data_IF_905284769591
#
_entry.id   IF_905284769591
#
_cell.length_a   1.000
_cell.length_b   1.000
_cell.length_c   1.000
_cell.angle_alpha   90.00
_cell.angle_beta   90.00
_cell.angle_gamma   90.00
#
_symmetry.space_group_name_H-M   'P 1'
#
loop_
_entity.id
_entity.type
_entity.pdbx_description
1 polymer ?
#
# COMPACT_ATOMS: atom_id res chain seq x y z
N UNK A 1 22.00 -50.71 52.76
CA UNK A 1 20.26 -50.37 52.05
C UNK A 1 20.48 -49.38 51.00
N UNK A 2 20.18 -50.17 49.78
CA UNK A 2 19.29 -50.64 49.48
C UNK A 2 18.88 -49.99 47.60
N UNK A 3 19.74 -49.84 46.64
CA UNK A 3 18.89 -49.17 45.66
C UNK A 3 17.92 -49.52 44.60
N UNK A 4 16.83 -50.42 45.38
CA UNK A 4 15.77 -50.10 44.44
C UNK A 4 14.68 -50.22 45.26
N UNK A 5 14.48 -48.65 45.65
CA UNK A 5 13.44 -47.95 46.11
C UNK A 5 12.96 -47.02 45.32
N UNK A 6 14.35 -46.24 44.75
CA UNK A 6 14.44 -45.13 43.58
C UNK A 6 13.86 -45.67 42.05
N UNK A 7 13.73 -46.75 41.51
CA UNK A 7 12.75 -47.14 40.68
C UNK A 7 11.82 -47.02 40.16
N UNK A 8 11.01 -47.61 41.51
CA UNK A 8 9.23 -47.94 41.55
C UNK A 8 8.84 -46.65 41.44
N UNK A 9 9.42 -45.34 41.99
CA UNK A 9 9.33 -43.76 41.42
C UNK A 9 8.90 -43.62 40.42
N UNK A 10 10.37 -43.43 39.57
CA UNK A 10 10.26 -43.17 38.71
C UNK A 10 9.24 -43.70 37.29
N UNK A 11 9.10 -45.33 37.57
CA UNK A 11 7.65 -45.55 36.83
C UNK A 11 6.66 -44.89 37.08
N UNK A 12 6.26 -44.61 38.07
CA UNK A 12 4.53 -43.76 38.19
C UNK A 12 4.96 -41.90 37.97
N UNK A 13 5.92 -41.72 38.26
CA UNK A 13 5.94 -40.11 37.55
C UNK A 13 6.01 -40.00 36.14
N UNK A 14 6.30 -41.17 34.98
CA UNK A 14 6.48 -41.37 33.99
C UNK A 14 4.76 -41.65 33.38
N UNK A 15 4.49 -42.52 33.89
CA UNK A 15 2.69 -43.01 33.82
C UNK A 15 1.92 -41.51 33.94
N UNK A 16 2.07 -41.07 34.94
CA UNK A 16 1.03 -39.97 34.85
C UNK A 16 1.52 -38.66 34.01
N UNK A 17 3.09 -38.56 33.68
CA UNK A 17 3.26 -37.47 32.72
C UNK A 17 2.68 -38.20 31.03
N UNK A 18 2.45 -39.66 30.92
CA UNK A 18 1.59 -39.94 29.75
C UNK A 18 0.30 -39.66 29.76
N UNK A 19 -0.12 -39.94 31.25
CA UNK A 19 -1.59 -39.88 31.14
C UNK A 19 -1.95 -38.06 31.16
N UNK A 20 -1.15 -37.58 31.74
CA UNK A 20 -1.49 -36.06 31.35
C UNK A 20 -1.01 -35.56 30.28
N UNK A 21 -0.51 -35.79 29.44
CA UNK A 21 -0.32 -35.63 27.97
C UNK A 21 -0.94 -36.15 26.94
N UNK A 22 -1.67 -37.49 27.61
CA UNK A 22 -2.94 -37.85 26.33
C UNK A 22 -4.12 -36.95 26.78
N UNK A 23 -4.09 -36.78 27.97
CA UNK A 23 -5.98 -36.15 28.30
C UNK A 23 -6.21 -34.61 27.58
N UNK A 24 -4.40 -34.05 27.61
CA UNK A 24 -4.38 -32.51 27.32
C UNK A 24 -4.49 -32.29 25.49
N UNK A 25 -4.59 -33.54 24.55
CA UNK A 25 -5.12 -33.81 23.66
C UNK A 25 -6.75 -32.99 23.56
N UNK A 26 -6.87 -32.01 24.09
CA UNK A 26 -8.18 -30.97 23.58
C UNK A 26 -8.07 -31.47 22.21
N UNK A 27 -8.83 -31.71 21.61
CA UNK A 27 -9.05 -31.78 20.27
C UNK A 27 -9.78 -30.23 19.97
N UNK A 28 -8.43 -29.59 19.70
CA UNK A 28 -8.18 -28.27 18.90
C UNK A 28 -9.20 -28.94 17.63
N UNK A 29 -10.60 -28.17 17.48
CA UNK A 29 -11.42 -28.21 16.52
C UNK A 29 -10.46 -27.07 15.70
N UNK A 30 -9.60 -27.70 14.69
CA UNK A 30 -9.35 -26.65 13.73
C UNK A 30 -11.01 -26.46 12.86
N UNK A 31 -10.70 -25.23 13.81
CA UNK A 31 -12.17 -24.56 12.83
C UNK A 31 -11.74 -24.00 11.46
N UNK A 32 -11.68 -24.93 10.37
CA UNK A 32 -11.63 -24.93 9.12
C UNK A 32 -11.85 -23.68 8.79
N UNK A 33 -10.92 -22.59 9.09
CA UNK A 33 -11.06 -20.89 8.60
C UNK A 33 -12.13 -21.41 7.06
N UNK A 34 -13.08 -21.04 7.51
CA UNK A 34 -14.04 -20.77 6.42
C UNK A 34 -13.14 -19.77 5.39
N UNK A 35 -12.83 -20.42 4.49
CA UNK A 35 -11.81 -19.16 3.51
C UNK A 35 -13.09 -17.99 3.28
N UNK A 36 -13.02 -16.81 3.62
CA UNK A 36 -14.23 -15.88 3.77
C UNK A 36 -13.93 -15.14 2.18
N UNK A 37 -15.30 -14.88 1.37
CA UNK A 37 -15.16 -14.71 -0.22
C UNK A 37 -14.29 -13.30 -0.52
N UNK A 38 -13.72 -13.47 -1.26
CA UNK A 38 -12.92 -12.27 -1.89
C UNK A 38 -14.32 -10.99 -2.74
N UNK A 39 -14.18 -10.04 -1.57
CA UNK A 39 -15.32 -8.91 -2.20
C UNK A 39 -14.83 -8.26 -2.81
N UNK A 40 -13.19 -7.61 -2.50
CA UNK A 40 -12.56 -6.56 -3.12
C UNK A 40 -10.94 -7.00 -3.71
N UNK A 41 -10.33 -6.66 -4.91
CA UNK A 41 -9.09 -6.47 -4.90
C UNK A 41 -8.85 -5.04 -5.25
N UNK A 42 -7.70 -4.69 -4.59
CA UNK A 42 -6.51 -3.85 -4.68
C UNK A 42 -5.75 -4.12 -5.70
N UNK A 43 -5.19 -3.55 -6.84
CA UNK A 43 -4.73 -3.72 -8.15
C UNK A 43 -3.69 -2.59 -7.69
N UNK A 44 -2.51 -2.54 -8.07
CA UNK A 44 -1.36 -2.20 -8.04
C UNK A 44 -1.04 -2.04 -9.72
N UNK A 45 -0.51 -0.95 -10.32
CA UNK A 45 -0.35 -0.41 -11.89
C UNK A 45 0.89 -0.67 -12.48
N UNK A 46 1.73 -0.24 -11.63
CA UNK A 46 3.12 -0.09 -12.63
C UNK A 46 4.16 -1.44 -11.87
N UNK A 47 4.28 -1.95 -12.63
CA UNK A 47 4.82 -3.34 -12.23
C UNK A 47 3.44 -4.66 -12.14
N UNK A 48 2.52 -4.01 -12.12
CA UNK A 48 1.99 -5.28 -11.99
C UNK A 48 0.70 -5.38 -12.95
N UNK A 49 -0.04 -4.33 -13.70
CA UNK A 49 -0.73 -4.26 -14.94
C UNK A 49 0.15 -4.03 -16.28
N UNK A 50 1.15 -3.20 -15.97
CA UNK A 50 1.56 -2.29 -17.34
C UNK A 50 3.34 -2.48 -16.17
N UNK A 51 4.22 -2.48 -17.26
CA UNK A 51 5.73 -2.25 -17.12
C UNK A 51 5.86 -1.03 -18.44
N UNK A 52 5.96 0.23 -18.00
CA UNK A 52 6.10 1.36 -18.90
C UNK A 52 4.83 1.34 -19.95
N UNK A 53 4.78 1.16 -20.69
CA UNK A 53 3.74 1.97 -21.65
C UNK A 53 3.11 0.41 -22.25
N UNK A 54 3.68 -0.58 -21.71
CA UNK A 54 2.96 -2.17 -21.96
C UNK A 54 2.51 -2.64 -21.19
N UNK A 55 1.04 -3.23 -21.68
CA UNK A 55 0.23 -4.30 -20.48
C UNK A 55 1.60 -5.64 -19.95
N UNK A 56 1.20 -6.22 -18.86
CA UNK A 56 1.86 -7.25 -18.31
C UNK A 56 1.52 -8.49 -19.04
N UNK A 57 1.81 -9.98 -19.22
CA UNK A 57 1.35 -10.91 -20.33
C UNK A 57 -0.25 -11.32 -19.60
N UNK A 58 -1.23 -11.06 -21.07
CA UNK A 58 -2.86 -11.04 -20.47
C UNK A 58 -3.36 -10.05 -19.92
N UNK A 59 -2.43 -9.18 -19.17
CA UNK A 59 -3.38 -8.41 -18.14
C UNK A 59 -4.85 -8.28 -18.51
N UNK A 60 -5.01 -6.95 -19.88
CA UNK A 60 -6.34 -6.73 -20.22
C UNK A 60 -7.00 -7.73 -20.21
N UNK A 61 -6.80 -8.91 -20.44
CA UNK A 61 -8.03 -10.13 -20.93
C UNK A 61 -8.60 -10.46 -19.36
N UNK A 62 -7.20 -10.48 -18.88
CA UNK A 62 -7.43 -11.08 -16.96
C UNK A 62 -8.16 -10.16 -16.42
N UNK A 63 -8.04 -8.59 -16.32
CA UNK A 63 -9.02 -8.10 -16.17
C UNK A 63 -10.59 -8.17 -16.47
N UNK A 64 -10.63 -8.26 -17.85
CA UNK A 64 -12.01 -8.64 -18.01
C UNK A 64 -13.05 -9.81 -17.23
N UNK A 65 -11.69 -10.86 -17.54
CA UNK A 65 -12.31 -12.01 -16.58
C UNK A 65 -12.80 -11.87 -14.78
N UNK A 66 -11.80 -10.92 -14.36
CA UNK A 66 -11.93 -10.25 -12.92
C UNK A 66 -13.24 -9.24 -12.76
N UNK A 67 -13.34 -8.48 -13.68
CA UNK A 67 -14.77 -7.46 -13.84
C UNK A 67 -16.25 -8.41 -13.77
N UNK A 68 -15.67 -9.97 -14.44
CA UNK A 68 -17.42 -10.54 -14.80
C UNK A 68 -17.27 -11.05 -12.88
N UNK A 69 -16.78 -11.22 -12.20
CA UNK A 69 -17.05 -11.41 -11.02
C UNK A 69 -17.95 -11.02 -10.28
N UNK A 70 -18.07 -9.63 -10.31
CA UNK A 70 -18.63 -8.78 -9.98
C UNK A 70 -18.12 -8.04 -8.18
N UNK A 71 -16.80 -8.75 -8.31
CA UNK A 71 -16.49 -8.17 -7.11
C UNK A 71 -15.74 -6.70 -7.21
N UNK A 72 -15.40 -5.46 -6.30
CA UNK A 72 -15.44 -4.15 -5.96
C UNK A 72 -13.83 -4.16 -6.71
N UNK A 73 -13.35 -4.11 -7.86
CA UNK A 73 -12.14 -3.37 -7.81
C UNK A 73 -11.61 -1.62 -7.95
N UNK A 74 -10.34 -1.56 -7.18
CA UNK A 74 -9.75 -0.48 -7.05
C UNK A 74 -8.49 -0.25 -7.57
N UNK A 75 -7.57 0.10 -8.90
CA UNK A 75 -6.42 0.82 -8.88
C UNK A 75 -5.52 1.52 -8.15
N UNK A 76 -4.65 0.99 -7.38
CA UNK A 76 -3.85 1.46 -6.54
C UNK A 76 -2.50 1.49 -6.62
N UNK A 77 -2.24 3.36 -6.91
CA UNK A 77 -1.01 3.36 -6.98
C UNK A 77 -0.12 4.45 -6.02
N UNK A 78 1.36 4.72 -5.97
CA UNK A 78 2.10 5.67 -5.43
C UNK A 78 2.23 6.83 -6.16
N UNK A 79 1.35 7.07 -7.50
CA UNK A 79 2.29 7.34 -8.47
C UNK A 79 1.77 9.13 -8.18
N UNK A 80 2.76 10.28 -8.06
CA UNK A 80 2.52 11.84 -7.88
C UNK A 80 2.00 12.72 -8.91
N UNK A 81 2.79 12.52 -9.99
CA UNK A 81 3.43 13.25 -10.94
C UNK A 81 2.55 13.33 -11.88
N UNK A 82 1.11 12.83 -11.89
CA UNK A 82 -0.01 13.13 -12.87
C UNK A 82 -1.09 13.50 -12.47
N UNK A 83 -2.11 14.15 -12.25
CA UNK A 83 -3.71 13.83 -12.55
C UNK A 83 -4.26 12.72 -12.38
N UNK A 84 -5.26 12.29 -11.53
CA UNK A 84 -6.14 11.55 -11.82
C UNK A 84 -6.72 11.21 -12.98
N UNK A 85 -7.02 12.18 -14.12
CA UNK A 85 -7.28 12.81 -15.50
C UNK A 85 -6.30 11.76 -16.28
N UNK A 86 -5.18 12.40 -16.08
CA UNK A 86 -4.14 12.18 -17.09
C UNK A 86 -3.50 10.96 -17.08
N UNK A 87 -3.81 10.07 -15.62
CA UNK A 87 -3.48 8.77 -15.59
C UNK A 87 -4.52 7.53 -15.87
N UNK A 88 -6.17 8.22 -15.71
CA UNK A 88 -6.74 7.47 -16.49
C UNK A 88 -7.01 7.37 -17.89
N UNK A 89 -6.24 8.68 -18.46
CA UNK A 89 -6.11 8.68 -20.02
C UNK A 89 -5.31 7.54 -20.51
N UNK A 90 -4.09 7.89 -20.07
CA UNK A 90 -2.55 7.05 -20.11
C UNK A 90 -3.03 5.13 -19.88
N UNK A 91 -3.71 4.96 -19.15
CA UNK A 91 -4.28 3.79 -18.72
C UNK A 91 -5.49 3.07 -19.81
N UNK A 92 -5.93 4.25 -20.67
CA UNK A 92 -6.82 3.70 -21.31
C UNK A 92 -5.89 3.79 -22.97
N UNK A 93 -4.64 4.80 -22.85
CA UNK A 93 -4.07 4.63 -24.59
C UNK A 93 -3.27 3.28 -24.16
N UNK A 94 -3.05 2.30 -23.13
CA UNK A 94 -2.68 1.48 -23.35
C UNK A 94 -3.45 0.24 -23.46
N UNK A 95 -4.58 0.29 -23.26
CA UNK A 95 -5.51 -0.46 -23.48
C UNK A 95 -6.31 -1.15 -22.33
N UNK A 96 -6.67 -0.20 -21.05
CA UNK A 96 -7.11 -1.10 -20.14
C UNK A 96 -8.50 -0.47 -20.14
N UNK A 97 -9.77 -0.85 -19.93
CA UNK A 97 -11.17 -0.44 -19.66
C UNK A 97 -11.30 0.07 -17.96
N UNK A 98 -11.24 1.36 -18.05
CA UNK A 98 -11.25 1.97 -16.22
C UNK A 98 -11.61 2.92 -16.26
N UNK A 99 -12.54 3.37 -14.78
CA UNK A 99 -13.14 4.32 -14.72
C UNK A 99 -12.76 5.50 -13.91
N UNK A 100 -12.87 6.55 -14.23
CA UNK A 100 -12.40 7.50 -12.53
C UNK A 100 -11.95 7.40 -11.27
N UNK A 101 -13.73 7.00 -11.27
CA UNK A 101 -13.47 6.46 -9.79
C UNK A 101 -12.93 5.00 -9.25
N UNK A 102 -12.94 4.69 -10.01
CA UNK A 102 -11.96 2.89 -9.47
C UNK A 102 -10.32 3.23 -9.29
N UNK A 103 -9.64 4.29 -9.77
CA UNK A 103 -8.41 4.79 -9.53
C UNK A 103 -8.02 5.70 -7.97
N UNK A 104 -7.64 4.70 -7.09
CA UNK A 104 -6.75 5.27 -6.17
C UNK A 104 -5.67 5.34 -5.87
N UNK A 105 -5.03 6.82 -6.18
CA UNK A 105 -3.50 7.16 -5.97
C UNK A 105 -3.45 7.70 -4.74
N UNK A 106 -2.33 8.02 -4.21
CA UNK A 106 -1.60 8.48 -2.94
C UNK A 106 -1.88 10.11 -3.43
N UNK A 107 -1.52 10.13 -4.29
CA UNK A 107 -2.85 11.86 -4.97
C UNK A 107 -3.57 11.97 -4.35
N UNK A 108 -4.93 11.00 -5.21
CA UNK A 108 -6.31 10.98 -4.35
C UNK A 108 -6.85 11.12 -3.12
N UNK A 109 -5.83 10.30 -2.61
CA UNK A 109 -5.34 10.13 -1.23
C UNK A 109 -5.38 11.17 -0.17
N UNK A 110 -4.26 11.83 -0.45
CA UNK A 110 -3.62 13.47 -0.01
C UNK A 110 -4.63 14.49 -0.54
N UNK A 111 -5.14 14.65 -1.40
CA UNK A 111 -6.18 15.43 -1.66
C UNK A 111 -7.61 15.30 -0.62
N UNK A 112 -7.81 13.75 -0.57
CA UNK A 112 -9.05 13.44 0.54
C UNK A 112 -8.36 13.82 1.62
N UNK A 113 -7.46 13.97 2.27
CA UNK A 113 -7.03 13.85 3.62
C UNK A 113 -6.82 15.32 3.50
N UNK A 114 -6.46 16.13 3.15
CA UNK A 114 -6.34 17.88 2.70
C UNK A 114 -7.81 18.11 3.13
N UNK A 115 -8.78 17.75 2.34
CA UNK A 115 -10.62 17.82 2.22
C UNK A 115 -11.20 17.69 3.68
N UNK A 116 -10.82 16.60 4.44
CA UNK A 116 -11.42 16.31 5.53
C UNK A 116 -10.55 16.87 6.94
N UNK A 117 -8.96 17.35 6.85
CA UNK A 117 -8.43 17.90 7.92
C UNK A 117 -8.54 19.42 7.89
N UNK A 118 -9.25 19.78 6.32
CA UNK A 118 -9.53 21.40 6.52
C UNK A 118 -8.61 22.66 6.23
N UNK A 119 -7.40 22.15 5.68
CA UNK A 119 -5.98 22.16 5.72
C UNK A 119 -6.05 23.64 4.15
N UNK A 120 -4.77 24.56 4.18
CA UNK A 120 -4.58 25.37 3.62
C UNK A 120 -3.08 25.54 3.18
N UNK A 121 -2.70 24.10 2.44
CA UNK A 121 -1.20 24.00 2.16
C UNK A 121 -0.80 25.00 1.08
N UNK A 122 0.80 25.01 1.35
CA UNK A 122 1.56 25.10 0.45
C UNK A 122 2.22 23.99 -0.11
N UNK A 123 2.27 24.13 -1.19
CA UNK A 123 1.99 22.67 -2.70
C UNK A 123 3.66 22.69 -3.25
N UNK A 124 4.17 21.40 -2.97
CA UNK A 124 5.19 21.34 -3.58
C UNK A 124 4.90 19.99 -4.03
N UNK A 125 4.24 20.05 -5.39
CA UNK A 125 3.80 18.82 -6.21
C UNK A 125 3.65 19.73 -7.64
N UNK A 126 3.70 18.89 -8.47
CA UNK A 126 3.58 19.01 -10.54
C UNK A 126 2.32 20.19 -10.42
N UNK A 127 2.61 20.67 -11.50
CA UNK A 127 1.72 21.55 -12.28
C UNK A 127 0.19 20.52 -12.49
N UNK A 128 0.14 19.38 -13.19
CA UNK A 128 -0.73 18.61 -13.29
C UNK A 128 -1.07 17.93 -12.07
N UNK A 129 -0.96 17.55 -11.22
CA UNK A 129 -1.13 17.09 -10.27
C UNK A 129 -1.86 18.00 -9.15
N UNK A 130 -1.26 19.15 -9.46
CA UNK A 130 -1.71 20.22 -8.68
C UNK A 130 -3.48 20.58 -8.49
N UNK A 131 -4.10 20.17 -9.89
CA UNK A 131 -5.31 20.80 -10.82
C UNK A 131 -6.03 19.49 -9.82
N UNK A 132 -5.82 18.75 -9.19
CA UNK A 132 -6.77 17.61 -8.36
C UNK A 132 -6.80 18.25 -6.80
N UNK A 133 -6.11 19.29 -6.20
CA UNK A 133 -6.15 19.60 -5.27
C UNK A 133 -7.48 21.31 -5.37
N UNK A 134 -8.08 21.05 -4.02
CA UNK A 134 -8.74 22.62 -3.95
C UNK A 134 -7.97 23.74 -4.19
N UNK A 135 -8.92 25.01 -4.48
CA UNK A 135 -8.05 25.66 -4.23
C UNK A 135 -7.28 26.23 -2.41
N UNK A 136 -6.56 27.42 -2.70
CA UNK A 136 -6.38 27.86 -0.92
C UNK A 136 -7.29 29.27 -1.47
N UNK A 137 -7.33 29.19 0.10
CA UNK A 137 -8.20 30.13 0.85
C UNK A 137 -6.98 31.45 1.10
N UNK A 138 -7.18 31.99 0.36
CA UNK A 138 -6.35 33.67 0.07
C UNK A 138 -6.18 34.56 1.31
N UNK A 139 -7.47 34.28 2.17
CA UNK A 139 -7.72 34.85 3.60
C UNK A 139 -7.31 33.99 4.92
N UNK A 140 -6.48 33.03 4.35
CA UNK A 140 -5.81 32.09 5.55
C UNK A 140 -4.74 32.14 4.96
N UNK A 141 -3.90 31.78 6.42
CA UNK A 141 -2.32 31.34 6.02
C UNK A 141 -2.27 30.27 5.87
N UNK A 142 -1.35 29.89 5.23
CA UNK A 142 -0.63 28.18 4.96
C UNK A 142 -0.51 27.74 6.38
N UNK A 143 -0.96 26.17 6.43
CA UNK A 143 -0.98 25.86 7.75
C UNK A 143 -0.31 24.60 7.56
N UNK A 144 0.15 23.94 6.73
CA UNK A 144 0.58 22.76 6.13
C UNK A 144 1.46 23.08 4.87
N UNK A 145 2.16 22.01 4.73
CA UNK A 145 2.90 21.69 3.38
C UNK A 145 2.98 20.03 2.83
N UNK A 146 2.37 20.03 1.14
CA UNK A 146 2.24 18.62 0.55
C UNK A 146 3.28 18.80 -0.26
N UNK A 147 3.88 17.49 0.03
CA UNK A 147 5.17 17.22 -0.74
C UNK A 147 5.00 15.87 -1.53
N UNK A 148 4.95 15.89 -2.86
CA UNK A 148 4.73 14.91 -4.15
C UNK A 148 5.70 15.20 -5.04
N UNK A 149 5.92 14.32 -6.39
CA UNK A 149 7.12 14.69 -7.12
C UNK A 149 7.46 15.39 -7.98
N UNK A 150 8.18 16.41 -7.51
CA UNK A 150 7.54 17.85 -8.37
C UNK A 150 9.55 18.35 -8.85
N UNK A 151 10.16 17.56 -9.43
CA UNK A 151 11.15 18.28 -9.72
C UNK A 151 11.29 19.61 -9.78
N UNK A 152 10.44 20.22 -10.37
CA UNK A 152 10.33 21.72 -10.94
C UNK A 152 10.13 22.72 -9.80
N UNK A 153 9.22 22.33 -8.60
CA UNK A 153 9.49 22.69 -7.61
C UNK A 153 10.48 22.53 -5.91
N UNK A 154 11.48 21.65 -6.89
CA UNK A 154 12.72 21.74 -5.98
C UNK A 154 13.47 22.47 -5.91
N UNK A 155 13.41 23.75 -5.68
CA UNK A 155 14.64 25.15 -5.55
C UNK A 155 14.71 25.70 -4.37
N UNK A 156 15.40 26.26 -3.94
CA UNK A 156 15.89 26.85 -2.69
C UNK A 156 14.38 27.65 -2.16
N UNK A 157 14.26 28.63 -3.03
CA UNK A 157 13.32 29.28 -2.26
C UNK A 157 11.84 29.02 -2.03
N UNK A 158 11.38 28.17 -2.57
CA UNK A 158 9.86 27.38 -2.55
C UNK A 158 10.37 26.15 -1.23
N UNK A 159 11.68 25.43 -1.21
CA UNK A 159 11.72 24.72 0.12
C UNK A 159 12.26 25.77 1.42
N UNK A 160 12.88 26.98 1.33
CA UNK A 160 12.71 27.56 2.49
C UNK A 160 11.73 28.06 2.55
N UNK A 161 10.49 28.56 2.00
CA UNK A 161 9.06 28.66 2.15
C UNK A 161 8.18 27.89 2.78
N UNK A 162 8.13 26.65 2.30
CA UNK A 162 8.24 25.08 2.97
C UNK A 162 8.54 25.02 4.70
N UNK A 163 10.06 25.62 4.38
CA UNK A 163 10.27 25.10 5.87
C UNK A 163 10.26 26.49 6.96
N UNK A 164 10.02 27.51 6.41
CA UNK A 164 8.94 28.63 7.57
C UNK A 164 7.80 28.68 7.68
N UNK A 165 7.08 27.79 6.46
CA UNK A 165 5.65 27.78 7.05
C UNK A 165 5.92 26.53 8.71
N UNK A 166 6.52 25.23 8.39
CA UNK A 166 6.65 24.84 9.29
C UNK A 166 7.18 25.20 10.37
N UNK A 167 8.13 25.89 11.05
CA UNK A 167 8.67 26.23 11.58
C UNK A 167 7.64 27.42 12.05
N UNK A 168 6.79 28.22 11.85
CA UNK A 168 5.85 29.41 12.42
C UNK A 168 4.91 28.87 13.24
N UNK A 169 4.13 27.40 13.19
CA UNK A 169 3.46 27.10 14.14
C UNK A 169 4.11 25.54 14.38
N UNK A 170 4.04 24.59 15.36
CA UNK A 170 4.27 23.40 15.76
C UNK A 170 3.17 22.78 15.16
N UNK A 171 1.66 22.84 15.36
CA UNK A 171 0.33 21.99 15.22
C UNK A 171 0.75 22.27 13.17
N UNK A 172 1.68 22.87 12.46
CA UNK A 172 2.03 22.63 11.10
C UNK A 172 2.15 21.40 10.26
N UNK A 173 1.34 21.05 9.29
CA UNK A 173 1.73 19.37 9.29
C UNK A 173 2.61 19.27 7.60
N UNK A 174 3.33 18.52 7.95
CA UNK A 174 4.36 17.74 6.97
C UNK A 174 3.73 16.54 6.18
N UNK A 175 3.06 16.99 5.19
CA UNK A 175 2.29 15.83 4.75
C UNK A 175 3.54 15.62 3.00
N UNK A 176 3.91 13.81 3.49
CA UNK A 176 4.63 12.95 2.93
C UNK A 176 3.36 12.15 1.50
N UNK A 177 3.02 12.83 0.35
CA UNK A 177 2.52 12.21 -0.38
C UNK A 177 2.70 10.37 -0.50
N UNK A 178 4.15 10.61 -0.77
CA UNK A 178 4.87 9.24 -0.72
C UNK A 178 6.26 9.54 -0.41
N UNK A 179 7.50 8.77 0.36
CA UNK A 179 8.77 8.94 0.49
C UNK A 179 9.61 8.01 0.02
N UNK A 180 9.31 8.14 -1.76
CA UNK A 180 10.48 7.04 -2.69
C UNK A 180 11.92 7.81 -2.51
N UNK A 181 12.66 7.01 -2.28
CA UNK A 181 13.83 7.40 -2.20
C UNK A 181 14.43 8.07 -3.84
N UNK A 182 14.06 7.09 -5.02
CA UNK A 182 14.12 7.63 -6.13
C UNK A 182 13.36 7.16 -7.30
N UNK A 183 13.14 7.70 -8.73
CA UNK A 183 12.49 6.78 -9.68
C UNK A 183 13.42 6.76 -10.30
N UNK A 184 12.47 5.27 -11.32
CA UNK A 184 13.39 5.53 -12.82
C UNK A 184 12.90 6.85 -14.22
N UNK A 185 14.07 6.70 -14.48
CA UNK A 185 14.15 8.10 -16.20
C UNK A 185 14.37 6.94 -16.99
N UNK A 186 14.49 7.56 -17.93
CA UNK A 186 15.36 7.46 -19.62
C UNK A 186 16.59 7.46 -19.45
N UNK A 187 17.31 8.36 -18.90
CA UNK A 187 18.66 8.86 -18.62
C UNK A 187 19.25 8.00 -16.95
N UNK A 188 18.27 7.17 -16.62
CA UNK A 188 18.81 6.28 -15.28
C UNK A 188 17.96 6.52 -13.80
N UNK A 189 18.81 6.78 -12.49
CA UNK A 189 17.43 6.74 -11.72
C UNK A 189 18.15 8.60 -10.91
N UNK A 190 16.41 8.91 -11.07
CA UNK A 190 16.33 10.27 -10.25
C UNK A 190 15.95 10.01 -8.89
N UNK A 191 16.61 11.51 -8.14
CA UNK A 191 15.92 11.97 -6.72
C UNK A 191 14.49 11.59 -6.89
N UNK A 192 13.87 10.73 -6.17
CA UNK A 192 12.61 10.80 -5.27
C UNK A 192 12.22 12.38 -4.33
N UNK A 193 10.45 11.91 -4.57
CA UNK A 193 10.43 13.24 -2.75
C UNK A 193 10.99 13.14 -1.83
N UNK A 194 11.46 12.21 -1.32
CA UNK A 194 11.81 11.36 0.16
C UNK A 194 12.77 12.17 0.68
N UNK A 195 14.12 12.64 -0.32
CA UNK A 195 14.89 13.27 0.61
C UNK A 195 14.14 14.50 0.69
N UNK A 196 13.75 14.91 0.03
CA UNK A 196 12.93 16.38 0.35
C UNK A 196 12.27 16.61 1.77
N UNK A 197 11.94 15.58 1.46
CA UNK A 197 10.36 15.39 3.19
C UNK A 197 11.40 15.23 4.02
N UNK A 198 12.61 14.32 4.30
CA UNK A 198 13.67 14.33 5.04
C UNK A 198 14.19 15.47 5.48
N UNK A 199 14.48 16.47 3.89
CA UNK A 199 15.33 17.28 4.36
C UNK A 199 14.43 18.36 5.09
N UNK A 200 13.02 18.45 5.14
CA UNK A 200 12.45 19.53 5.50
C UNK A 200 11.46 19.19 7.22
N UNK A 201 11.74 17.78 7.72
CA UNK A 201 11.39 16.94 8.66
C UNK A 201 12.72 17.45 9.69
N UNK A 202 14.04 17.15 9.14
CA UNK A 202 15.05 17.33 9.87
C UNK A 202 15.47 18.66 9.74
N UNK A 203 15.33 19.95 9.09
CA UNK A 203 15.38 21.38 9.32
C UNK A 203 14.03 21.90 10.58
N UNK A 204 13.17 21.34 10.01
CA UNK A 204 12.03 21.91 10.81
C UNK A 204 11.38 21.03 12.29
N UNK A 205 12.15 20.52 12.53
CA UNK A 205 12.09 19.21 13.84
C UNK A 205 10.58 18.68 13.81
N UNK A 206 10.06 18.30 12.02
CA UNK A 206 8.86 17.73 12.63
C UNK A 206 8.89 16.37 11.74
N UNK A 207 7.84 15.45 12.39
CA UNK A 207 7.54 14.25 11.67
C UNK A 207 6.22 14.15 10.22
N UNK A 208 6.91 13.85 9.23
CA UNK A 208 5.77 13.89 8.13
C UNK A 208 4.35 13.22 8.18
N UNK A 209 3.89 13.35 7.52
CA UNK A 209 2.50 12.33 7.62
C UNK A 209 2.37 11.70 6.02
N UNK A 210 3.00 10.32 6.11
CA UNK A 210 2.83 9.61 5.45
C UNK A 210 1.42 9.38 4.88
N UNK A 211 1.00 9.84 3.18
CA UNK A 211 -0.51 9.32 2.86
C UNK A 211 -0.54 7.45 1.79
N UNK A 212 0.72 8.05 1.36
CA UNK A 212 0.74 6.66 0.54
C UNK A 212 1.10 5.08 0.71
N UNK A 213 1.19 4.20 -0.11
CA UNK A 213 1.88 3.07 0.06
C UNK A 213 2.83 3.11 0.78
N UNK A 214 3.51 2.78 1.95
CA UNK A 214 2.43 0.86 2.57
C UNK A 214 1.96 1.83 4.24
N UNK A 215 1.20 3.03 4.02
CA UNK A 215 0.80 3.70 5.12
C UNK A 215 -0.85 2.85 4.98
N UNK A 216 -1.16 2.49 6.39
CA UNK A 216 -1.96 1.91 6.60
C UNK A 216 -3.85 2.79 6.40
N UNK A 217 -3.19 4.05 6.10
CA UNK A 217 -4.53 5.28 5.53
C UNK A 217 -4.37 5.11 4.29
N UNK A 218 -3.85 4.60 3.55
CA UNK A 218 -3.66 4.55 2.05
C UNK A 218 -4.92 3.53 1.86
N UNK A 219 -4.32 1.92 1.77
CA UNK A 219 -5.64 0.75 1.98
C UNK A 219 -7.20 1.18 2.77
N UNK A 220 -6.88 1.60 3.81
CA UNK A 220 -8.16 1.66 4.38
C UNK A 220 -9.48 2.98 3.77
N UNK A 221 -8.49 3.90 2.86
CA UNK A 221 -9.07 5.12 2.33
C UNK A 221 -9.51 4.56 0.73
N UNK A 222 -8.70 3.90 0.06
CA UNK A 222 -9.55 2.93 -0.81
C UNK A 222 -10.73 2.11 -0.62
N UNK A 223 -10.97 1.98 0.74
CA UNK A 223 -12.35 1.35 0.84
C UNK A 223 -13.03 1.97 1.12
N UNK A 224 -13.30 3.52 1.58
CA UNK A 224 -13.81 3.97 2.15
C UNK A 224 -15.09 3.86 1.46
N UNK A 225 -16.87 4.24 2.48
CA UNK A 225 -17.85 4.14 1.75
C UNK A 225 -17.96 2.82 1.58
N UNK A 226 -17.58 1.99 1.31
CA UNK A 226 -17.54 0.33 0.82
C UNK A 226 -18.28 -0.28 2.22
N UNK A 227 -19.08 -1.23 2.00
CA UNK A 227 -19.46 -2.01 3.06
C UNK A 227 -18.47 -3.54 2.97
N UNK A 228 -17.13 -3.41 3.02
CA UNK A 228 -16.56 -4.53 2.51
C UNK A 228 -15.30 -4.68 3.81
N UNK A 229 -15.22 -5.52 4.45
CA UNK A 229 -14.18 -5.42 5.81
C UNK A 229 -12.59 -5.77 4.65
N UNK A 230 -11.35 -5.25 5.10
CA UNK A 230 -10.09 -5.66 4.95
C UNK A 230 -9.51 -7.00 4.94
N UNK A 231 -10.26 -7.98 5.46
CA UNK A 231 -10.49 -9.30 5.56
C UNK A 231 -11.01 -10.03 4.13
N UNK A 232 -11.79 -9.43 3.69
CA UNK A 232 -12.52 -9.89 2.76
C UNK A 232 -11.74 -9.45 1.07
N UNK A 233 -10.43 -8.21 1.61
CA UNK A 233 -9.91 -7.75 0.29
C UNK A 233 -8.67 -8.87 0.06
N UNK A 234 -7.99 -8.46 -1.37
CA UNK A 234 -6.81 -8.77 -1.70
C UNK A 234 -6.52 -7.51 -2.37
N UNK A 235 -4.90 -7.45 -2.02
CA UNK A 235 -3.61 -6.38 -2.61
C UNK A 235 -2.82 -7.37 -3.80
N UNK A 236 -3.41 -6.97 -5.17
CA UNK A 236 -2.00 -7.25 -6.37
C UNK A 236 -0.87 -6.47 -6.40
N UNK A 237 0.28 -6.73 -5.84
CA UNK A 237 0.90 -6.38 -6.26
C UNK A 237 2.85 -6.63 -6.47
N UNK A 238 3.69 -6.02 -7.22
CA UNK A 238 5.23 -6.51 -7.50
C UNK A 238 5.91 -5.80 -6.06
N UNK A 239 5.83 -5.04 -5.48
CA UNK A 239 6.60 -4.32 -4.97
C UNK A 239 6.28 -4.93 -2.84
N UNK A 240 7.18 -5.74 -2.91
CA UNK A 240 7.28 -6.70 -1.60
C UNK A 240 6.90 -5.99 -0.34
N UNK A 241 7.28 -4.26 -0.34
CA UNK A 241 7.12 -3.78 0.73
C UNK A 241 5.99 -2.82 0.96
N UNK A 242 6.17 -2.04 -0.44
CA UNK A 242 4.53 -1.44 -0.73
C UNK A 242 3.34 -1.78 -0.65
N UNK A 243 3.31 -2.94 -1.87
CA UNK A 243 2.15 -3.45 -1.86
C UNK A 243 1.36 -4.86 -0.66
N UNK A 244 2.69 -5.46 -0.52
CA UNK A 244 2.41 -6.46 0.40
C UNK A 244 2.74 -6.69 1.54
N UNK A 245 3.43 -6.16 2.19
CA UNK A 245 3.62 -6.37 3.53
C UNK A 245 2.76 -4.92 4.53
N UNK A 246 2.69 -3.72 3.38
CA UNK A 246 1.69 -2.89 3.58
C UNK A 246 0.36 -2.86 3.73
N UNK A 247 -0.20 -3.88 2.47
CA UNK A 247 -1.39 -4.43 2.98
C UNK A 247 -1.43 -5.54 3.56
N UNK A 248 -0.92 -6.43 4.31
CA UNK A 248 -0.80 -7.56 4.76
C UNK A 248 -0.76 -7.08 6.68
N UNK A 249 -0.29 -5.95 7.06
CA UNK A 249 -0.24 -5.37 7.93
C UNK A 249 -1.70 -4.61 8.61
N UNK A 250 -2.19 -4.15 7.40
CA UNK A 250 -3.94 -3.82 7.33
C UNK A 250 -4.87 -5.13 7.74
N UNK A 251 -4.23 -6.37 6.96
CA UNK A 251 -5.42 -7.28 7.20
C UNK A 251 -5.92 -7.98 6.04
N UNK A 252 -5.68 -7.25 4.77
CA UNK A 252 -5.87 -7.91 3.70
C UNK A 252 -4.97 -9.18 3.17
N UNK A 253 -5.26 -9.60 2.32
CA UNK A 253 -4.50 -10.92 1.12
C UNK A 253 -3.73 -10.45 0.83
N UNK A 254 -2.17 -11.13 0.51
CA UNK A 254 -1.42 -10.09 -0.17
C UNK A 254 -0.63 -11.85 -1.16
N UNK A 255 -0.91 -11.05 -2.22
CA UNK A 255 -1.01 -11.87 -3.88
C UNK A 255 0.83 -11.35 -4.71
N UNK A 256 1.71 -11.57 -4.36
CA UNK A 256 2.64 -11.23 -4.96
C UNK A 256 3.09 -11.32 -6.60
N UNK A 257 3.21 -10.60 -7.43
CA UNK A 257 3.30 -10.74 -8.75
C UNK A 257 4.76 -10.76 -9.09
N UNK A 258 5.37 -11.71 -9.43
CA UNK A 258 7.37 -11.51 -9.82
C UNK A 258 7.50 -10.68 -11.26
N UNK A 259 6.61 -9.48 -11.42
CA UNK A 259 7.08 -8.74 -12.69
C UNK A 259 7.55 -7.37 -12.02
N UNK A 260 7.41 -6.33 -13.12
CA UNK A 260 8.27 -5.30 -12.06
C UNK A 260 8.82 -4.98 -11.43
N UNK A 261 9.20 -4.61 -9.85
CA UNK A 261 10.36 -4.15 -8.84
C UNK A 261 10.44 -5.41 -7.94
N UNK A 262 9.86 -7.10 -8.48
CA UNK A 262 9.79 -8.02 -7.74
C UNK A 262 11.74 -8.29 -8.04
N UNK A 263 12.07 -8.65 -6.56
CA UNK A 263 13.16 -9.00 -6.22
C UNK A 263 13.19 -10.57 -5.57
N UNK A 264 13.98 -12.14 -6.36
CA UNK A 264 14.27 -13.05 -5.47
C UNK A 264 14.63 -12.89 -4.17
N UNK A 265 15.17 -11.82 -3.89
CA UNK A 265 16.16 -12.19 -2.73
C UNK A 265 15.18 -11.35 -1.28
N UNK A 266 14.09 -10.53 -1.86
CA UNK A 266 13.26 -10.10 -0.75
C UNK A 266 12.14 -10.44 -0.27
N UNK A 267 12.15 -11.39 0.93
CA UNK A 267 11.25 -11.67 0.99
C UNK A 267 9.98 -11.19 2.07
N UNK A 268 8.73 -11.25 1.96
CA UNK A 268 8.11 -10.79 2.40
C UNK A 268 8.00 -11.00 3.96
N UNK A 269 7.77 -10.87 5.36
CA UNK A 269 7.58 -11.35 6.44
C UNK A 269 6.27 -10.97 6.77
N UNK A 270 4.98 -11.09 7.15
CA UNK A 270 4.97 -12.84 6.61
C UNK A 270 5.34 -12.77 5.42
N UNK A 271 5.43 -14.30 5.07
CA UNK A 271 4.77 -14.52 3.42
C UNK A 271 3.73 -14.24 3.21
N UNK A 272 3.52 -13.71 1.82
CA UNK A 272 2.39 -13.35 0.93
C UNK A 272 1.01 -14.61 1.25
N UNK A 273 0.09 -14.39 0.95
CA UNK A 273 -1.23 -15.34 0.80
C UNK A 273 -0.47 -16.24 -0.34
N UNK A 274 -0.16 -15.92 -1.42
CA UNK A 274 0.15 -16.53 -2.83
C UNK A 274 1.09 -15.85 -3.62
N UNK A 275 2.21 -16.40 -4.08
CA UNK A 275 3.16 -15.76 -5.01
C UNK A 275 2.81 -16.36 -6.59
N UNK A 276 2.81 -15.37 -7.43
CA UNK A 276 2.89 -15.62 -8.91
C UNK A 276 3.11 -15.15 -9.38
N UNK A 277 3.50 -15.41 -10.81
CA UNK A 277 4.51 -15.13 -12.26
C UNK A 277 3.94 -13.34 -12.77
N UNK A 278 2.72 -13.43 -12.79
CA UNK A 278 2.04 -12.24 -13.10
C UNK A 278 0.40 -11.78 -13.16
N UNK A 279 0.13 -10.91 -13.16
CA UNK A 279 -1.33 -10.22 -12.89
C UNK A 279 -2.83 -11.35 -13.59
N UNK A 280 -2.00 -11.91 -15.18
CA UNK A 280 -3.02 -13.31 -15.02
C UNK A 280 -3.06 -13.95 -14.13
N UNK A 281 -1.92 -14.79 -13.58
CA UNK A 281 -2.21 -15.96 -12.94
C UNK A 281 -3.14 -15.34 -11.58
N UNK A 282 -2.49 -14.32 -10.61
CA UNK A 282 -3.30 -13.68 -9.49
C UNK A 282 -4.78 -13.44 -10.22
N UNK A 283 -5.59 -13.46 -11.41
CA UNK A 283 -6.65 -13.28 -11.22
C UNK A 283 -7.19 -14.82 -11.59
N UNK A 284 -6.48 -15.96 -12.26
CA UNK A 284 -6.82 -17.11 -11.96
C UNK A 284 -6.70 -17.71 -10.68
N UNK A 285 -6.28 -17.36 -9.57
CA UNK A 285 -5.97 -17.25 -8.09
C UNK A 285 -7.31 -17.05 -7.84
N UNK A 286 -7.82 -15.93 -7.70
CA UNK A 286 -9.21 -14.88 -7.30
C UNK A 286 -10.49 -16.01 -7.84
N UNK A 287 -10.52 -15.74 -8.89
CA UNK A 287 -11.13 -17.35 -9.43
C UNK A 287 -11.29 -18.63 -8.76
N UNK A 288 -10.85 -19.11 -8.35
CA UNK A 288 -10.09 -20.34 -7.80
C UNK A 288 -10.41 -20.77 -6.37
N UNK A 289 -10.65 -19.13 -5.56
CA UNK A 289 -10.82 -18.91 -4.23
C UNK A 289 -11.72 -18.05 -3.87
N UNK A 290 -12.78 -17.76 -4.91
CA UNK A 290 -14.02 -16.78 -4.60
C UNK A 290 -14.72 -17.20 -3.66
#
# INVERSE_FOLDING_TARGET
MTFTTARASYRQINKLIIYYRNRHFCKSKTIARQEMPIKAALIDLSGTLHVEDQPTPDAVNALKRLRETGILIKFVTNTTKESRQTLLNRLRDIGFQLEKEEIHSSLSAAVEFVKKEQLNPFYLVSKDARTDFPPNDERKPMDSVVVGLAPDEFYYENLNKAFNILLSNKDHKLIAIHEGKYYKRKDGLALGPGCFVKGLEYSAGVSSILIGKPNEYFFKSALTGQDIGVEDCVMIGDDTKDDIMGAMKVGLKGIQVKTGKYLPDVVAEPPPTVMVENFSEAVNWILENK
#
